data_IF_682495397616
#
_entry.id   IF_682495397616
#
_cell.length_a   1.000
_cell.length_b   1.000
_cell.length_c   1.000
_cell.angle_alpha   90.00
_cell.angle_beta   90.00
_cell.angle_gamma   90.00
#
_symmetry.space_group_name_H-M   'P 1'
#
loop_
_entity.id
_entity.type
_entity.pdbx_description
1 polymer ?
#
# COMPACT_ATOMS: atom_id res chain seq x y z
N UNK A 1 49.62 -42.81 -11.93
CA UNK A 1 49.79 -41.79 -12.69
C UNK A 1 49.17 -40.28 -11.60
N UNK A 2 49.88 -39.28 -11.80
CA UNK A 2 49.36 -38.07 -11.07
C UNK A 2 48.62 -37.13 -11.98
N UNK A 3 47.08 -37.07 -11.94
CA UNK A 3 46.58 -36.04 -12.65
C UNK A 3 45.99 -34.25 -12.04
N UNK A 4 46.06 -33.45 -12.73
CA UNK A 4 45.80 -32.27 -12.26
C UNK A 4 45.52 -31.07 -13.43
N UNK A 5 45.16 -30.30 -12.91
CA UNK A 5 44.12 -29.21 -13.93
C UNK A 5 45.77 -27.73 -14.07
N UNK A 6 46.23 -28.14 -15.30
CA UNK A 6 46.96 -27.19 -15.43
C UNK A 6 46.90 -25.79 -15.33
N UNK A 7 45.69 -25.07 -15.74
CA UNK A 7 45.78 -23.72 -15.64
C UNK A 7 45.73 -23.53 -14.42
N UNK A 8 45.82 -24.69 -13.06
CA UNK A 8 45.16 -24.36 -11.88
C UNK A 8 46.12 -24.74 -10.80
N UNK A 9 47.60 -25.04 -11.40
CA UNK A 9 48.53 -25.38 -10.47
C UNK A 9 50.12 -24.58 -11.10
N UNK A 10 50.29 -23.83 -9.91
CA UNK A 10 51.58 -23.53 -10.60
C UNK A 10 53.18 -24.15 -10.59
N UNK A 11 53.02 -24.97 -12.03
CA UNK A 11 54.36 -25.76 -12.00
C UNK A 11 55.36 -25.25 -11.89
N UNK A 12 55.89 -24.07 -11.71
CA UNK A 12 56.89 -23.61 -11.86
C UNK A 12 58.05 -23.45 -10.35
N UNK A 13 56.78 -23.85 -9.45
CA UNK A 13 57.67 -23.50 -8.31
C UNK A 13 58.06 -25.05 -7.86
N UNK A 14 59.40 -24.93 -7.57
CA UNK A 14 60.42 -26.03 -7.22
C UNK A 14 59.92 -26.29 -5.66
N UNK A 15 59.70 -27.80 -5.34
CA UNK A 15 59.67 -28.01 -3.81
C UNK A 15 61.12 -29.22 -4.28
N UNK A 16 61.76 -29.10 -3.07
CA UNK A 16 62.88 -30.40 -2.68
C UNK A 16 62.25 -30.92 -1.14
N UNK A 17 62.22 -32.34 -1.52
CA UNK A 17 61.52 -32.95 -0.28
C UNK A 17 62.02 -34.56 -0.82
N UNK A 18 63.26 -34.53 0.50
CA UNK A 18 63.51 -36.17 0.72
C UNK A 18 63.12 -37.11 1.58
N UNK A 19 62.10 -38.01 1.02
CA UNK A 19 61.78 -39.52 1.68
C UNK A 19 62.39 -40.44 2.04
N UNK A 20 62.48 -41.10 3.08
CA UNK A 20 62.99 -42.20 3.31
C UNK A 20 61.59 -43.21 4.11
N UNK A 21 61.39 -44.69 3.31
CA UNK A 21 60.63 -45.38 3.34
C UNK A 21 59.09 -44.63 4.26
N UNK A 22 58.69 -43.47 3.51
CA UNK A 22 56.93 -42.76 3.62
C UNK A 22 56.02 -44.01 2.56
N UNK A 23 54.83 -43.32 3.25
CA UNK A 23 53.83 -44.20 2.22
C UNK A 23 53.70 -42.57 1.24
N UNK A 24 52.91 -42.80 0.27
CA UNK A 24 52.16 -42.33 -0.40
C UNK A 24 51.56 -41.11 0.00
N UNK A 25 50.88 -41.62 0.60
CA UNK A 25 49.96 -40.54 1.92
C UNK A 25 50.30 -39.59 2.12
N UNK A 26 51.68 -39.71 3.03
CA UNK A 26 52.75 -38.78 4.12
C UNK A 26 53.50 -38.04 3.20
N UNK A 27 53.65 -38.60 1.82
CA UNK A 27 54.38 -38.02 0.85
C UNK A 27 53.81 -36.76 0.43
N UNK A 28 52.78 -37.17 -0.24
CA UNK A 28 51.63 -35.88 -0.71
C UNK A 28 51.14 -34.76 0.35
N UNK A 29 50.99 -35.36 1.48
CA UNK A 29 50.00 -34.63 2.46
C UNK A 29 51.49 -33.19 2.74
N UNK A 30 52.78 -34.17 3.06
CA UNK A 30 53.91 -33.01 3.33
C UNK A 30 54.28 -32.58 1.84
N UNK A 31 53.77 -32.61 0.51
CA UNK A 31 54.51 -31.80 -0.61
C UNK A 31 53.58 -30.75 -0.40
N UNK A 32 52.20 -31.25 -0.43
CA UNK A 32 51.09 -29.79 -0.66
C UNK A 32 51.21 -29.11 0.53
N UNK A 33 51.87 -29.33 1.63
CA UNK A 33 51.62 -28.55 2.97
C UNK A 33 51.28 -27.43 2.66
N UNK A 34 50.97 -25.94 3.08
CA UNK A 34 51.05 -24.62 2.41
C UNK A 34 50.95 -23.77 1.27
N UNK A 35 50.22 -25.06 0.33
CA UNK A 35 50.15 -24.91 -0.92
C UNK A 35 49.09 -24.50 -1.40
N UNK A 36 48.47 -24.74 -0.49
CA UNK A 36 46.85 -24.58 -0.91
C UNK A 36 46.04 -25.56 -1.97
N UNK A 37 46.80 -26.77 -1.94
CA UNK A 37 46.44 -27.61 -2.85
C UNK A 37 45.90 -29.21 -1.64
N UNK A 38 44.69 -29.50 -2.53
CA UNK A 38 44.46 -30.89 -1.37
C UNK A 38 44.92 -32.33 -2.93
N UNK A 39 44.82 -33.55 -2.15
CA UNK A 39 44.76 -34.44 -3.28
C UNK A 39 43.83 -35.69 -2.88
N UNK A 40 43.76 -36.59 -3.77
CA UNK A 40 43.01 -37.67 -3.43
C UNK A 40 43.08 -38.96 -3.98
N UNK A 41 43.52 -39.88 -3.55
CA UNK A 41 43.57 -40.86 -4.56
C UNK A 41 42.72 -42.14 -4.70
N UNK A 42 42.69 -42.12 -6.29
CA UNK A 42 41.30 -42.87 -6.72
C UNK A 42 42.20 -44.10 -7.61
N UNK A 43 41.71 -45.57 -6.77
CA UNK A 43 42.87 -46.22 -7.51
C UNK A 43 44.24 -46.15 -7.38
N UNK A 44 44.55 -45.98 -8.89
CA UNK A 44 46.27 -45.85 -9.12
C UNK A 44 46.36 -44.02 -9.63
N UNK A 45 45.89 -43.56 -9.50
CA UNK A 45 45.81 -42.48 -10.08
C UNK A 45 45.61 -41.37 -8.71
N UNK A 46 46.74 -40.32 -8.31
CA UNK A 46 46.28 -39.16 -7.40
C UNK A 46 46.00 -37.83 -8.41
N UNK A 47 44.67 -37.59 -7.97
CA UNK A 47 43.98 -35.85 -8.18
C UNK A 47 44.77 -35.17 -7.30
N UNK A 48 45.17 -33.93 -8.14
CA UNK A 48 45.25 -32.89 -7.02
C UNK A 48 44.32 -31.59 -7.72
N UNK A 49 43.60 -31.14 -6.39
CA UNK A 49 43.33 -30.14 -6.77
C UNK A 49 43.04 -28.36 -5.89
N UNK A 50 43.12 -27.33 -6.00
CA UNK A 50 43.34 -26.83 -5.49
C UNK A 50 41.93 -26.35 -3.79
N UNK A 51 42.57 -26.60 -3.21
CA UNK A 51 42.05 -26.36 -1.61
C UNK A 51 40.45 -25.45 -1.85
N UNK A 52 39.29 -26.09 -2.04
CA UNK A 52 38.22 -24.89 -1.94
C UNK A 52 38.33 -24.31 -1.03
N UNK A 53 39.15 -23.08 -0.48
CA UNK A 53 38.99 -23.03 0.91
C UNK A 53 36.96 -22.53 0.58
N UNK A 54 36.62 -23.21 0.96
CA UNK A 54 35.01 -22.88 1.21
C UNK A 54 35.72 -21.74 2.30
N UNK A 55 36.00 -20.28 1.87
CA UNK A 55 35.80 -19.75 3.28
C UNK A 55 34.60 -20.29 4.16
N UNK A 56 34.95 -20.65 5.04
CA UNK A 56 33.91 -20.40 6.00
C UNK A 56 33.45 -18.79 6.40
N UNK A 57 32.34 -18.61 5.59
CA UNK A 57 31.59 -17.94 5.09
C UNK A 57 31.14 -18.41 6.32
N UNK A 58 31.29 -17.83 7.58
CA UNK A 58 30.04 -17.65 8.64
C UNK A 58 28.61 -17.11 7.45
N UNK A 59 27.96 -18.41 7.31
CA UNK A 59 26.34 -17.58 6.95
C UNK A 59 26.25 -17.17 8.58
N UNK A 60 26.54 -15.90 8.00
CA UNK A 60 25.04 -15.45 8.66
C UNK A 60 24.06 -15.65 8.00
N UNK A 61 23.52 -16.74 7.72
CA UNK A 61 22.07 -17.07 7.38
C UNK A 61 21.54 -15.59 8.31
N UNK A 62 21.76 -14.87 7.42
CA UNK A 62 21.26 -13.46 7.00
C UNK A 62 19.31 -14.06 7.08
N UNK A 63 18.84 -14.37 7.60
CA UNK A 63 17.72 -15.02 7.97
C UNK A 63 16.90 -13.97 6.73
N UNK A 64 16.67 -15.09 5.36
CA UNK A 64 16.24 -13.41 4.45
C UNK A 64 14.93 -13.50 5.26
N UNK A 65 14.71 -11.92 5.15
CA UNK A 65 13.71 -11.55 5.90
C UNK A 65 12.33 -12.09 5.06
N UNK A 66 11.44 -12.72 5.58
CA UNK A 66 10.63 -13.58 4.50
C UNK A 66 8.51 -12.62 5.14
N UNK A 67 7.71 -12.62 3.70
CA UNK A 67 6.73 -12.13 4.35
C UNK A 67 5.89 -12.78 3.56
N UNK A 68 4.32 -12.82 4.28
CA UNK A 68 3.43 -13.25 3.46
C UNK A 68 2.61 -11.95 2.43
N UNK A 69 2.19 -12.54 0.90
CA UNK A 69 1.13 -11.81 0.53
C UNK A 69 -0.24 -12.65 0.46
N UNK A 70 -0.85 -12.02 0.97
CA UNK A 70 -2.33 -12.16 0.89
C UNK A 70 -3.26 -11.21 -0.27
N UNK A 71 -4.21 -11.79 -0.50
CA UNK A 71 -5.31 -11.47 -0.91
C UNK A 71 -6.43 -11.99 -1.58
N UNK A 72 -7.72 -11.06 -2.81
CA UNK A 72 -8.58 -11.67 -2.77
C UNK A 72 -8.57 -11.56 -4.41
N UNK A 73 -9.20 -12.40 -5.25
CA UNK A 73 -9.17 -12.24 -6.48
C UNK A 73 -10.57 -12.37 -6.74
N UNK A 74 -10.99 -11.25 -7.97
CA UNK A 74 -12.57 -11.24 -7.65
C UNK A 74 -12.67 -10.58 -9.15
N UNK A 75 -13.81 -11.13 -9.89
CA UNK A 75 -14.42 -10.62 -11.03
C UNK A 75 -14.44 -9.01 -11.31
N UNK A 76 -14.08 -8.14 -12.18
CA UNK A 76 -14.13 -7.19 -12.94
C UNK A 76 -15.56 -6.71 -12.72
N UNK A 77 -16.35 -7.28 -13.25
CA UNK A 77 -17.90 -6.14 -13.17
C UNK A 77 -18.46 -6.86 -12.46
N UNK A 78 -18.45 -7.50 -11.51
CA UNK A 78 -19.57 -8.17 -10.78
C UNK A 78 -19.07 -7.83 -9.01
N UNK A 79 -17.71 -7.68 -9.03
CA UNK A 79 -16.70 -7.64 -8.06
C UNK A 79 -16.94 -9.22 -7.25
N UNK A 80 -17.50 -10.02 -8.05
CA UNK A 80 -17.51 -11.64 -6.87
C UNK A 80 -16.78 -12.56 -6.69
N UNK A 81 -15.98 -12.53 -6.11
CA UNK A 81 -15.25 -13.30 -5.62
C UNK A 81 -15.07 -14.62 -6.65
N UNK A 82 -14.02 -14.80 -6.90
CA UNK A 82 -13.36 -15.73 -7.68
C UNK A 82 -12.73 -17.19 -6.86
N UNK A 83 -13.36 -18.12 -7.13
CA UNK A 83 -12.95 -19.42 -6.42
C UNK A 83 -11.81 -20.20 -7.36
N UNK A 84 -10.93 -20.84 -6.45
CA UNK A 84 -9.78 -21.82 -7.60
C UNK A 84 -9.45 -21.10 -8.31
N UNK A 85 -9.17 -19.53 -8.60
CA UNK A 85 -8.28 -19.20 -9.39
C UNK A 85 -6.83 -19.53 -8.71
N UNK A 86 -5.64 -19.87 -9.73
CA UNK A 86 -4.20 -19.33 -9.77
C UNK A 86 -3.67 -18.62 -9.39
N UNK A 87 -3.00 -18.19 -8.36
CA UNK A 87 -2.03 -17.09 -8.15
C UNK A 87 -0.87 -17.36 -7.67
N UNK A 88 -0.22 -16.71 -8.66
CA UNK A 88 1.89 -17.39 -8.45
C UNK A 88 2.26 -15.51 -8.76
N UNK A 89 3.56 -15.77 -8.60
CA UNK A 89 4.87 -14.75 -8.48
C UNK A 89 5.32 -15.27 -9.97
N UNK A 90 5.34 -13.87 -10.90
CA UNK A 90 5.81 -13.88 -12.27
C UNK A 90 7.32 -14.68 -12.31
N UNK A 91 8.17 -13.89 -11.27
CA UNK A 91 9.70 -13.79 -11.18
C UNK A 91 9.80 -15.47 -10.53
N UNK A 92 9.28 -16.40 -10.01
CA UNK A 92 9.63 -17.53 -8.96
C UNK A 92 7.97 -17.92 -9.40
N UNK A 93 7.65 -18.98 -10.24
CA UNK A 93 6.15 -19.42 -10.62
C UNK A 93 5.94 -20.50 -8.85
N UNK A 94 7.24 -21.16 -8.96
CA UNK A 94 6.96 -21.94 -7.42
C UNK A 94 6.25 -21.58 -6.35
N UNK A 95 6.20 -20.23 -6.54
CA UNK A 95 5.62 -19.28 -4.94
C UNK A 95 3.96 -18.94 -5.35
N UNK A 96 3.41 -19.52 -5.35
CA UNK A 96 1.90 -19.63 -5.93
C UNK A 96 0.81 -20.40 -4.84
N UNK A 97 -0.57 -20.21 -4.81
CA UNK A 97 -1.30 -20.58 -4.36
C UNK A 97 -2.78 -20.43 -5.52
N UNK A 98 -4.11 -21.33 -4.89
CA UNK A 98 -5.16 -21.37 -5.07
C UNK A 98 -6.42 -20.50 -4.37
N UNK A 99 -6.92 -19.82 -4.88
CA UNK A 99 -8.41 -19.02 -4.12
C UNK A 99 -9.19 -19.95 -3.65
N UNK A 100 -9.61 -19.75 -1.94
CA UNK A 100 -10.64 -20.39 -1.27
C UNK A 100 -11.79 -19.82 -2.16
N UNK A 101 -12.91 -20.48 -1.33
CA UNK A 101 -14.26 -20.05 -1.80
C UNK A 101 -14.87 -19.05 -1.46
N UNK A 102 -14.34 -18.17 -1.13
CA UNK A 102 -15.02 -16.51 -1.11
C UNK A 102 -13.25 -15.53 -1.71
N UNK A 103 -12.64 -16.23 -3.15
CA UNK A 103 -11.72 -15.40 -3.21
C UNK A 103 -10.56 -15.56 -3.07
N UNK A 104 -10.12 -15.70 -1.37
CA UNK A 104 -9.10 -15.44 -0.97
C UNK A 104 -7.67 -16.36 -1.38
N UNK A 105 -7.17 -15.83 -1.37
CA UNK A 105 -5.59 -16.55 -1.44
C UNK A 105 -4.26 -15.91 -0.56
N UNK A 106 -2.87 -16.73 -0.41
CA UNK A 106 -2.18 -16.58 1.00
C UNK A 106 -0.67 -17.31 -0.27
N UNK A 107 0.13 -16.03 -0.43
CA UNK A 107 1.51 -16.59 -0.45
C UNK A 107 2.75 -16.92 0.83
N UNK A 108 2.62 -17.32 0.90
CA UNK A 108 3.76 -17.21 2.46
C UNK A 108 5.06 -17.54 2.06
N UNK A 109 5.99 -17.04 2.79
CA UNK A 109 7.33 -17.18 2.91
C UNK A 109 8.30 -16.17 1.83
N UNK A 110 7.72 -15.36 1.01
CA UNK A 110 8.29 -14.84 -0.06
C UNK A 110 9.34 -13.41 0.90
N UNK A 111 10.77 -13.62 0.18
CA UNK A 111 11.44 -13.15 0.75
C UNK A 111 11.01 -11.20 0.14
N UNK A 112 11.75 -10.74 1.04
CA UNK A 112 11.37 -9.11 1.04
C UNK A 112 12.00 -8.38 -0.34
N UNK A 113 11.36 -7.37 -0.81
CA UNK A 113 11.32 -7.57 -2.54
C UNK A 113 10.34 -6.67 -3.01
N UNK A 114 10.57 -7.02 -4.43
CA UNK A 114 9.08 -6.60 -5.18
C UNK A 114 8.84 -7.46 -6.22
N UNK A 115 7.68 -8.03 -6.38
CA UNK A 115 6.88 -9.00 -7.33
C UNK A 115 6.23 -8.40 -7.93
N UNK A 116 6.09 -9.08 -9.10
CA UNK A 116 4.46 -9.30 -10.14
C UNK A 116 3.93 -10.20 -9.71
N UNK A 117 2.24 -10.36 -9.72
CA UNK A 117 1.68 -11.27 -9.02
C UNK A 117 0.78 -11.62 -10.13
N UNK A 118 0.52 -12.50 -10.45
CA UNK A 118 -0.44 -12.78 -11.89
C UNK A 118 -1.28 -14.17 -11.18
N UNK A 119 -2.66 -13.42 -12.04
CA UNK A 119 -3.98 -14.36 -11.17
C UNK A 119 -4.38 -14.71 -12.45
N UNK A 120 -4.50 -16.26 -12.36
CA UNK A 120 -5.07 -16.59 -13.69
C UNK A 120 -6.43 -17.71 -13.49
N UNK A 121 -7.19 -17.89 -14.34
CA UNK A 121 -8.45 -18.45 -14.30
C UNK A 121 -9.11 -19.38 -15.47
N UNK A 122 -9.76 -20.50 -15.74
CA UNK A 122 -10.28 -21.00 -16.51
C UNK A 122 -11.23 -19.40 -17.32
N UNK A 123 -11.87 -19.32 -17.99
CA UNK A 123 -12.78 -18.71 -19.01
C UNK A 123 -12.59 -16.62 -18.58
N UNK A 124 -11.02 -16.80 -17.77
CA UNK A 124 -10.72 -15.40 -17.29
C UNK A 124 -9.70 -14.89 -18.38
N UNK A 125 -9.01 -13.53 -19.00
CA UNK A 125 -7.70 -13.17 -19.05
C UNK A 125 -6.77 -13.14 -17.65
N UNK A 126 -5.65 -13.89 -17.95
CA UNK A 126 -4.64 -13.54 -16.81
C UNK A 126 -4.57 -11.99 -16.05
N UNK A 127 -4.72 -11.94 -15.64
CA UNK A 127 -4.81 -10.34 -14.43
C UNK A 127 -3.47 -10.12 -13.72
N UNK A 128 -2.29 -9.27 -13.90
CA UNK A 128 -1.04 -9.02 -13.53
C UNK A 128 -1.15 -7.62 -12.15
N UNK A 129 -0.71 -7.88 -11.34
CA UNK A 129 -0.32 -6.66 -10.08
C UNK A 129 1.11 -6.38 -10.08
N UNK A 130 1.37 -5.18 -10.83
CA UNK A 130 2.85 -5.31 -11.10
C UNK A 130 3.42 -4.52 -9.79
N UNK A 131 5.02 -5.11 -9.41
CA UNK A 131 5.70 -4.27 -8.29
C UNK A 131 5.34 -4.02 -7.25
N UNK A 132 4.77 -5.19 -6.96
CA UNK A 132 4.07 -5.30 -4.92
C UNK A 132 4.94 -5.59 -4.50
N UNK A 133 5.21 -4.63 -3.65
CA UNK A 133 6.38 -4.45 -2.56
C UNK A 133 5.96 -5.07 -1.48
N UNK A 134 7.13 -6.34 -0.96
CA UNK A 134 7.08 -6.91 -0.20
C UNK A 134 8.40 -6.42 1.18
N UNK A 135 7.76 -6.11 2.03
CA UNK A 135 8.51 -5.35 3.48
C UNK A 135 8.77 -6.49 4.64
N UNK A 136 9.22 -6.19 5.32
CA UNK A 136 9.45 -7.10 6.65
C UNK A 136 8.25 -6.91 7.65
N UNK A 137 7.10 -5.62 7.29
CA UNK A 137 6.92 -4.98 8.48
C UNK A 137 5.52 -5.92 8.66
N UNK A 138 4.85 -5.99 7.43
CA UNK A 138 3.76 -6.45 7.50
C UNK A 138 3.03 -7.35 6.54
N UNK A 139 2.35 -8.14 7.02
CA UNK A 139 1.38 -8.89 5.10
C UNK A 139 0.72 -7.75 4.00
N UNK A 140 1.18 -8.20 3.16
CA UNK A 140 1.16 -7.65 2.15
C UNK A 140 -0.65 -7.88 1.32
N UNK A 141 -1.56 -6.70 1.65
CA UNK A 141 -2.72 -7.71 0.64
C UNK A 141 -2.65 -6.85 -0.90
N UNK A 142 -3.35 -7.73 -1.58
CA UNK A 142 -3.72 -7.32 -2.57
C UNK A 142 -4.61 -7.65 -3.32
N UNK A 143 -5.07 -6.94 -3.89
CA UNK A 143 -6.96 -7.20 -4.97
C UNK A 143 -6.62 -7.54 -6.13
N UNK A 144 -7.17 -8.52 -6.57
CA UNK A 144 -6.75 -8.66 -7.87
C UNK A 144 -8.07 -8.64 -9.25
N UNK A 145 -8.61 -8.38 -9.87
CA UNK A 145 -10.08 -7.48 -10.54
C UNK A 145 -9.24 -8.50 -11.73
N UNK A 146 -10.06 -9.92 -12.35
CA UNK A 146 -10.18 -10.14 -14.03
C UNK A 146 -11.48 -10.01 -14.42
N UNK A 147 -10.84 -10.02 -16.01
CA UNK A 147 -11.83 -10.03 -16.88
C UNK A 147 -12.00 -11.54 -17.71
N UNK A 148 -13.68 -11.60 -17.45
CA UNK A 148 -13.58 -12.56 -18.58
C UNK A 148 -13.16 -12.51 -19.80
N UNK A 149 -12.89 -14.11 -20.31
CA UNK A 149 -12.95 -14.21 -21.72
C UNK A 149 -13.56 -14.04 -22.51
N UNK A 150 -14.56 -13.58 -23.14
CA UNK A 150 -15.44 -13.75 -24.02
C UNK A 150 -15.37 -14.38 -25.47
N UNK A 151 -13.48 -14.65 -25.71
CA UNK A 151 -13.57 -14.84 -26.99
C UNK A 151 -12.80 -15.88 -26.82
N UNK A 152 -12.94 -17.32 -27.61
CA UNK A 152 -12.21 -18.22 -28.26
C UNK A 152 -11.10 -18.59 -27.55
N UNK A 153 -11.12 -20.46 -27.39
CA UNK A 153 -9.78 -21.04 -27.43
C UNK A 153 -8.84 -21.41 -27.99
N UNK A 154 -8.47 -20.33 -29.15
CA UNK A 154 -7.40 -19.95 -29.59
C UNK A 154 -6.06 -19.99 -28.57
N UNK A 155 -5.11 -20.64 -28.67
CA UNK A 155 -3.87 -20.45 -27.67
C UNK A 155 -3.05 -18.76 -28.10
N UNK A 156 -3.61 -17.58 -27.53
CA UNK A 156 -3.08 -16.80 -27.58
C UNK A 156 -2.00 -16.62 -26.90
N UNK A 157 -0.30 -16.51 -27.29
CA UNK A 157 0.27 -16.22 -25.67
C UNK A 157 0.34 -14.48 -25.69
N UNK A 158 -0.85 -14.19 -25.15
CA UNK A 158 -0.96 -12.66 -24.55
C UNK A 158 0.24 -12.96 -23.27
N UNK A 159 1.02 -11.97 -24.02
CA UNK A 159 1.87 -11.27 -22.66
C UNK A 159 0.85 -10.33 -22.23
N UNK A 160 0.89 -10.26 -20.98
CA UNK A 160 -0.21 -10.15 -20.03
C UNK A 160 -0.10 -8.50 -20.36
N UNK A 161 -0.80 -7.79 -20.35
CA UNK A 161 -0.60 -6.14 -20.49
C UNK A 161 -1.05 -5.42 -19.11
N UNK A 162 -0.31 -4.42 -19.06
CA UNK A 162 0.06 -3.99 -16.99
C UNK A 162 -1.22 -2.55 -17.78
N UNK A 163 -2.30 -3.08 -17.25
CA UNK A 163 -3.68 -1.88 -17.37
C UNK A 163 -3.23 -0.88 -16.19
N UNK A 164 -2.60 -0.38 -16.17
CA UNK A 164 -2.50 0.97 -14.69
C UNK A 164 -3.66 2.03 -14.77
N UNK A 165 -4.17 2.07 -15.70
CA UNK A 165 -5.13 3.01 -16.21
C UNK A 165 -6.84 2.42 -15.84
N UNK A 166 -7.00 1.60 -15.74
CA UNK A 166 -8.39 0.78 -15.18
C UNK A 166 -8.80 0.95 -13.97
N UNK A 167 -9.66 1.41 -14.21
CA UNK A 167 -10.87 1.82 -13.20
C UNK A 167 -11.36 0.49 -11.85
N UNK A 168 -11.79 0.78 -11.10
CA UNK A 168 -12.14 -0.44 -10.36
C UNK A 168 -13.75 -0.51 -10.61
N UNK A 169 -14.55 0.11 -10.60
CA UNK A 169 -16.02 0.43 -11.86
C UNK A 169 -15.92 0.00 -13.19
N UNK A 170 -16.66 -1.00 -12.99
CA UNK A 170 -17.05 -1.31 -14.44
C UNK A 170 -17.62 -0.32 -15.10
N UNK A 171 -18.29 0.37 -14.91
CA UNK A 171 -19.05 1.72 -15.52
C UNK A 171 -18.81 2.84 -15.93
N UNK A 172 -17.08 2.68 -15.28
CA UNK A 172 -16.47 3.88 -16.10
C UNK A 172 -15.66 3.47 -17.66
N UNK A 173 -16.27 4.06 -18.69
CA UNK A 173 -15.75 4.24 -19.40
C UNK A 173 -14.46 5.19 -19.87
N UNK A 174 -14.41 6.30 -19.64
CA UNK A 174 -13.61 7.01 -20.00
C UNK A 174 -13.75 8.22 -18.83
N UNK A 175 -11.72 8.75 -18.57
CA UNK A 175 -12.39 9.89 -17.57
C UNK A 175 -11.56 9.49 -16.05
N UNK A 176 -11.74 8.16 -15.76
CA UNK A 176 -11.26 7.34 -14.62
C UNK A 176 -9.87 6.54 -14.40
N UNK A 177 -9.07 6.49 -13.46
CA UNK A 177 -8.03 6.14 -13.27
C UNK A 177 -8.44 5.30 -11.55
N UNK A 178 -7.76 4.33 -11.12
CA UNK A 178 -7.70 3.73 -10.19
C UNK A 178 -6.24 4.01 -9.50
N UNK A 179 -6.24 4.52 -8.21
CA UNK A 179 -5.49 4.52 -7.38
C UNK A 179 -5.19 3.81 -6.99
N UNK A 180 -4.10 3.26 -6.66
CA UNK A 180 -3.42 2.14 -6.15
C UNK A 180 -3.16 1.92 -5.10
N UNK A 181 -3.22 1.46 -3.96
CA UNK A 181 -2.36 1.48 -2.53
C UNK A 181 -0.68 1.80 -2.98
N UNK A 182 -0.25 0.74 -3.69
CA UNK A 182 1.01 0.51 -3.69
C UNK A 182 1.60 2.07 -4.80
N UNK A 183 0.65 2.87 -5.62
CA UNK A 183 1.08 3.87 -6.47
C UNK A 183 1.31 5.06 -5.02
N UNK A 184 0.24 5.22 -4.48
CA UNK A 184 -0.07 6.09 -3.41
C UNK A 184 0.89 6.08 -2.62
N UNK A 185 1.71 4.85 -1.87
CA UNK A 185 2.74 4.53 -0.92
C UNK A 185 4.15 4.82 -1.76
N UNK A 186 3.87 4.77 -2.83
CA UNK A 186 5.65 5.31 -3.43
C UNK A 186 5.67 6.72 -4.07
N UNK A 187 4.65 7.85 -4.18
CA UNK A 187 4.33 8.43 -4.57
C UNK A 187 5.18 9.74 -3.90
N UNK A 188 6.62 10.38 -4.64
CA UNK A 188 7.65 11.40 -3.68
C UNK A 188 6.51 12.56 -2.72
N UNK A 189 5.93 13.09 -3.27
CA UNK A 189 4.80 13.82 -2.50
C UNK A 189 4.01 13.64 -2.22
N UNK A 190 3.49 12.23 -1.61
CA UNK A 190 2.17 11.78 -1.14
C UNK A 190 2.12 11.67 0.30
N UNK A 191 3.08 11.57 1.45
CA UNK A 191 2.84 11.89 2.71
C UNK A 191 1.55 11.04 3.25
N UNK A 192 1.96 9.65 2.91
CA UNK A 192 0.37 8.70 3.26
C UNK A 192 -1.07 9.25 2.92
N UNK A 193 -1.16 10.37 1.72
CA UNK A 193 -2.21 10.73 1.32
C UNK A 193 -2.35 10.21 -0.09
N UNK A 194 -3.38 9.64 -0.62
CA UNK A 194 -3.64 8.93 -2.09
C UNK A 194 -4.44 10.09 -2.19
N UNK A 195 -4.62 11.48 -1.94
CA UNK A 195 -5.60 12.92 -2.90
C UNK A 195 -4.42 13.25 -3.96
N UNK A 196 -2.90 13.17 -2.77
CA UNK A 196 -1.85 13.82 -3.62
C UNK A 196 -1.09 13.01 -4.78
N UNK A 197 -1.47 12.08 -5.11
CA UNK A 197 -1.00 11.23 -6.24
C UNK A 197 -2.37 11.42 -7.18
N UNK A 198 -2.82 11.96 -7.24
CA UNK A 198 -3.99 12.64 -8.27
C UNK A 198 -3.17 13.59 -8.88
N UNK A 199 -2.10 14.26 -8.14
CA UNK A 199 -1.55 15.68 -8.65
C UNK A 199 -0.83 14.68 -10.52
N UNK A 200 -0.59 13.67 -10.05
CA UNK A 200 0.13 13.02 -11.12
C UNK A 200 -0.41 12.59 -12.64
N UNK A 201 -1.70 12.80 -12.44
CA UNK A 201 -2.73 12.52 -13.22
C UNK A 201 -3.12 13.83 -14.76
N UNK A 202 -2.90 13.35 -15.31
CA UNK A 202 -3.24 14.46 -16.57
C UNK A 202 -4.13 15.24 -16.42
N UNK A 203 -4.60 16.60 -16.34
CA UNK A 203 -5.35 17.66 -16.07
C UNK A 203 -6.09 18.00 -14.83
N UNK A 204 -5.11 17.14 -14.32
CA UNK A 204 -4.92 17.68 -12.33
C UNK A 204 -3.76 18.60 -12.23
N UNK A 205 -4.12 19.89 -11.21
CA UNK A 205 -3.03 20.47 -11.00
C UNK A 205 -2.54 20.02 -9.38
N UNK A 206 -1.42 20.31 -8.68
CA UNK A 206 -1.82 20.30 -7.15
C UNK A 206 -0.51 20.98 -6.77
N UNK A 207 -0.88 21.06 -5.30
CA UNK A 207 0.08 21.91 -4.90
C UNK A 207 1.42 21.54 -3.94
N UNK A 208 2.20 22.12 -3.59
CA UNK A 208 3.16 21.53 -3.09
C UNK A 208 2.76 20.94 -1.20
N UNK A 209 2.69 22.37 -0.75
CA UNK A 209 2.60 22.23 0.51
C UNK A 209 0.75 21.79 1.13
N UNK A 210 0.33 21.59 0.35
CA UNK A 210 -1.05 21.05 0.42
C UNK A 210 -1.74 20.16 -0.17
N UNK A 211 -3.14 19.29 0.16
CA UNK A 211 -3.29 18.16 -1.10
C UNK A 211 -4.26 18.12 -1.79
N UNK A 212 -4.36 20.06 -1.96
CA UNK A 212 -5.41 20.83 -2.63
C UNK A 212 -4.88 20.37 -4.24
N UNK A 213 -6.13 20.26 -4.84
CA UNK A 213 -5.97 19.30 -6.23
C UNK A 213 -7.18 20.21 -7.10
N UNK A 214 -6.52 20.82 -8.00
CA UNK A 214 -7.44 21.58 -9.00
C UNK A 214 -7.54 20.90 -10.67
N UNK A 215 -8.93 20.40 -11.19
CA UNK A 215 -9.03 19.68 -11.61
C UNK A 215 -9.96 20.44 -12.84
N UNK A 216 -8.79 20.54 -14.22
CA UNK A 216 -9.59 21.13 -15.18
C UNK A 216 -9.63 22.74 -14.91
N UNK A 217 -8.56 22.79 -14.03
CA UNK A 217 -8.77 24.78 -13.89
C UNK A 217 -9.62 24.70 -13.05
N UNK A 218 -10.83 23.91 -12.45
CA UNK A 218 -11.75 23.82 -11.40
C UNK A 218 -10.62 24.03 -9.58
N UNK A 219 -11.80 24.84 -8.88
CA UNK A 219 -11.14 25.01 -7.30
C UNK A 219 -11.08 23.12 -6.92
N UNK A 220 -10.53 23.34 -5.69
CA UNK A 220 -10.52 22.15 -5.38
C UNK A 220 -11.87 21.59 -4.28
N UNK A 221 -12.52 22.83 -3.83
CA UNK A 221 -13.76 22.93 -3.18
C UNK A 221 -14.98 21.98 -4.06
N UNK A 222 -15.06 22.03 -5.55
CA UNK A 222 -15.76 21.31 -6.20
C UNK A 222 -15.84 20.08 -6.36
N UNK A 223 -14.44 19.25 -5.66
CA UNK A 223 -13.99 17.98 -5.37
C UNK A 223 -15.12 16.98 -4.73
N UNK A 224 -15.77 16.25 -5.46
CA UNK A 224 -16.68 15.13 -4.91
C UNK A 224 -15.84 13.62 -4.00
N UNK A 225 -16.21 13.85 -2.79
CA UNK A 225 -15.59 12.96 -2.01
C UNK A 225 -16.35 11.26 -1.30
N UNK A 226 -16.38 10.70 -1.89
CA UNK A 226 -17.25 9.42 -2.24
C UNK A 226 -16.35 8.05 -1.02
N UNK A 227 -16.96 7.53 -0.05
CA UNK A 227 -15.89 6.20 0.81
C UNK A 227 -17.34 5.21 0.69
N UNK A 228 -17.11 4.23 0.61
CA UNK A 228 -17.18 2.87 0.43
C UNK A 228 -18.75 2.98 -0.53
N UNK A 229 -18.89 3.84 -1.59
CA UNK A 229 -20.17 4.59 -2.38
C UNK A 229 -21.09 5.18 -2.05
N UNK A 230 -20.40 5.68 -0.58
CA UNK A 230 -21.49 6.96 -0.43
C UNK A 230 -20.94 8.44 -0.23
N UNK A 231 -21.43 9.41 -0.51
CA UNK A 231 -20.99 10.93 -0.66
C UNK A 231 -20.29 11.36 0.68
N UNK A 232 -18.98 11.49 1.18
CA UNK A 232 -18.77 12.05 2.43
C UNK A 232 -18.49 13.65 2.03
N UNK A 233 -18.74 14.42 3.43
CA UNK A 233 -17.76 16.07 3.20
C UNK A 233 -16.54 15.56 3.22
N UNK A 234 -15.97 16.65 2.69
CA UNK A 234 -14.16 16.64 2.56
C UNK A 234 -13.35 16.01 3.34
N UNK A 235 -12.55 14.78 2.80
CA UNK A 235 -12.16 14.42 4.29
C UNK A 235 -10.69 15.04 4.46
N UNK A 236 -10.58 16.29 4.63
CA UNK A 236 -8.94 16.23 4.58
C UNK A 236 -9.37 17.48 5.47
N UNK A 237 -8.32 17.28 6.41
CA UNK A 237 -7.86 17.77 7.79
C UNK A 237 -7.40 19.51 7.32
N UNK A 238 -7.99 20.61 8.31
CA UNK A 238 -7.90 21.73 7.99
C UNK A 238 -8.56 22.65 6.33
N UNK A 239 -9.15 21.68 5.95
CA UNK A 239 -9.68 21.70 4.30
C UNK A 239 -10.12 23.25 4.15
N UNK A 240 -11.10 23.89 5.06
CA UNK A 240 -11.68 25.22 5.05
C UNK A 240 -10.84 26.38 5.34
N UNK A 241 -9.59 25.77 6.07
CA UNK A 241 -8.56 27.04 6.28
C UNK A 241 -8.22 28.30 5.62
N UNK A 242 -8.05 27.48 4.37
CA UNK A 242 -7.70 28.14 3.04
C UNK A 242 -8.36 28.66 2.04
N UNK A 243 -10.13 28.40 2.49
CA UNK A 243 -11.38 28.91 1.84
C UNK A 243 -11.40 27.74 0.90
N UNK A 244 -10.30 27.00 -0.04
CA UNK A 244 -10.34 26.07 -1.11
C UNK A 244 -10.34 24.61 -1.17
N UNK A 245 -10.52 24.04 -0.16
CA UNK A 245 -11.03 22.58 0.24
C UNK A 245 -9.71 22.26 -0.18
N UNK A 246 -8.68 22.53 0.03
CA UNK A 246 -7.20 21.64 0.42
C UNK A 246 -6.46 22.48 1.82
N UNK A 247 -5.73 20.93 2.07
CA UNK A 247 -5.29 20.91 3.80
C UNK A 247 -4.29 20.69 3.66
N UNK A 248 -3.78 20.31 4.92
CA UNK A 248 -2.54 19.13 4.85
C UNK A 248 -2.36 17.74 4.61
N UNK A 249 -3.66 16.88 4.70
CA UNK A 249 -3.31 15.74 4.50
C UNK A 249 -5.25 15.12 4.75
N UNK A 250 -5.17 14.06 4.29
CA UNK A 250 -6.54 13.40 4.51
C UNK A 250 -6.49 12.57 5.32
N UNK A 251 -8.04 12.40 5.54
CA UNK A 251 -8.24 11.29 6.71
C UNK A 251 -8.08 10.52 6.73
N UNK A 252 -7.77 9.69 5.20
CA UNK A 252 -8.00 8.77 4.19
C UNK A 252 -6.68 8.12 4.13
N UNK A 253 -6.22 7.87 5.20
CA UNK A 253 -4.51 6.69 5.55
C UNK A 253 -4.72 5.66 4.22
N UNK A 254 -3.31 5.28 3.82
CA UNK A 254 -3.08 4.48 2.85
C UNK A 254 -3.09 3.25 3.92
N UNK A 255 -2.94 3.06 5.17
CA UNK A 255 -3.31 2.29 5.71
C UNK A 255 -4.45 0.96 6.01
N UNK A 256 -5.47 2.09 5.59
CA UNK A 256 -6.71 1.30 5.76
C UNK A 256 -7.73 1.98 4.19
N UNK A 257 -6.85 1.96 3.14
CA UNK A 257 -7.69 2.52 1.42
C UNK A 257 -7.26 0.94 1.13
N UNK A 258 -8.24 0.28 0.45
CA UNK A 258 -8.32 -0.21 -0.91
C UNK A 258 -7.74 0.47 -2.09
N UNK A 259 -7.52 -0.26 -3.21
CA UNK A 259 -7.77 0.33 -4.78
C UNK A 259 -9.28 1.10 -4.83
N UNK A 260 -8.91 1.84 -5.42
CA UNK A 260 -9.91 3.39 -5.30
C UNK A 260 -10.03 3.64 -6.96
N UNK A 261 -10.93 4.51 -6.78
CA UNK A 261 -10.94 5.28 -8.02
C UNK A 261 -11.15 7.04 -7.99
N UNK A 262 -10.27 7.39 -8.60
CA UNK A 262 -10.22 8.91 -9.37
C UNK A 262 -11.01 9.44 -10.65
N UNK A 263 -11.49 9.95 -10.61
CA UNK A 263 -12.26 10.38 -12.14
C UNK A 263 -12.53 12.06 -12.03
N UNK A 264 -11.65 12.62 -13.16
CA UNK A 264 -11.13 13.77 -13.40
C UNK A 264 -12.31 14.60 -14.76
N UNK A 265 -13.57 13.67 -14.72
CA UNK A 265 -14.15 13.99 -16.06
C UNK A 265 -15.16 12.95 -16.22
N UNK A 266 -16.14 12.87 -17.08
CA UNK A 266 -16.86 12.06 -18.01
C UNK A 266 -16.92 10.87 -17.03
N UNK A 267 -17.68 11.28 -15.91
CA UNK A 267 -18.20 10.23 -14.88
C UNK A 267 -19.46 9.29 -15.22
N UNK A 268 -19.39 7.84 -14.63
CA UNK A 268 -20.66 7.34 -14.36
C UNK A 268 -21.83 8.19 -14.05
N UNK A 269 -23.00 7.54 -14.50
CA UNK A 269 -24.15 8.06 -14.18
C UNK A 269 -24.73 8.68 -12.72
N UNK A 270 -24.38 7.47 -11.90
CA UNK A 270 -24.01 7.03 -10.71
C UNK A 270 -23.68 8.28 -9.75
N UNK A 271 -22.39 9.03 -10.47
CA UNK A 271 -21.81 10.02 -9.88
C UNK A 271 -22.80 11.41 -9.80
N UNK A 272 -24.02 11.43 -9.38
CA UNK A 272 -24.46 12.78 -9.25
C UNK A 272 -23.87 13.91 -8.62
N UNK A 273 -24.22 15.35 -8.50
CA UNK A 273 -23.72 16.37 -8.03
C UNK A 273 -21.90 16.70 -8.05
N UNK A 274 -21.29 15.79 -9.34
CA UNK A 274 -20.00 16.11 -9.38
C UNK A 274 -19.36 17.31 -10.43
N UNK A 275 -18.68 18.19 -9.96
CA UNK A 275 -19.10 19.43 -10.71
C UNK A 275 -17.34 19.33 -11.73
N UNK A 276 -16.37 18.70 -10.48
CA UNK A 276 -14.81 19.18 -10.88
C UNK A 276 -14.44 17.52 -11.01
N UNK A 277 -14.21 16.74 -9.98
CA UNK A 277 -13.31 15.28 -9.82
C UNK A 277 -14.26 14.19 -8.56
N UNK A 278 -14.35 13.47 -8.67
CA UNK A 278 -14.76 12.49 -8.20
C UNK A 278 -13.43 11.77 -7.24
N UNK A 279 -13.38 11.50 -5.81
CA UNK A 279 -12.47 10.78 -5.21
C UNK A 279 -13.45 9.34 -4.83
N UNK A 280 -14.04 8.48 -5.42
CA UNK A 280 -14.50 7.05 -4.91
C UNK A 280 -13.50 6.51 -3.93
N UNK A 281 -13.56 6.06 -2.68
CA UNK A 281 -12.58 5.79 -1.70
C UNK A 281 -13.08 4.30 -1.67
N UNK A 282 -12.47 3.55 -1.33
CA UNK A 282 -12.81 2.05 -0.57
C UNK A 282 -11.44 1.80 0.91
N UNK A 283 -12.19 1.36 1.88
CA UNK A 283 -11.51 0.82 2.72
C UNK A 283 -11.21 -0.19 2.62
N UNK A 284 -10.23 -1.00 3.11
CA UNK A 284 -9.92 -2.60 2.65
C UNK A 284 -10.37 -3.75 3.68
N UNK A 285 -10.60 -4.59 3.31
CA UNK A 285 -10.70 -5.60 4.51
C UNK A 285 -9.44 -5.90 5.25
N UNK A 286 -9.48 -6.07 7.02
CA UNK A 286 -8.86 -6.31 7.69
C UNK A 286 -8.18 -7.80 7.38
N UNK A 287 -7.04 -8.28 8.17
CA UNK A 287 -6.63 -9.62 8.23
C UNK A 287 -7.48 -10.45 8.71
N UNK A 288 -7.64 -11.52 7.91
CA UNK A 288 -8.67 -12.17 8.62
C UNK A 288 -8.33 -13.60 9.61
N UNK A 289 -6.87 -13.72 9.39
CA UNK A 289 -5.81 -14.55 9.72
C UNK A 289 -5.33 -14.53 11.28
N UNK A 290 -4.45 -13.15 11.02
CA UNK A 290 -3.41 -13.10 11.76
C UNK A 290 -4.08 -11.13 12.49
N UNK A 291 -3.34 -11.26 13.94
CA UNK A 291 -3.52 -10.01 14.19
C UNK A 291 -2.35 -9.21 13.92
N UNK A 292 -2.31 -8.00 13.01
CA UNK A 292 -1.37 -7.09 13.16
C UNK A 292 -1.43 -5.71 13.47
N UNK A 293 -0.79 -4.84 14.10
CA UNK A 293 -0.39 -3.46 14.62
C UNK A 293 0.76 -2.89 13.89
N UNK A 294 0.63 -1.58 13.10
CA UNK A 294 1.66 -0.61 12.90
C UNK A 294 1.46 0.40 13.94
N UNK A 295 2.66 0.75 14.37
CA UNK A 295 2.78 2.16 14.95
C UNK A 295 3.75 3.26 13.85
N UNK A 296 3.30 4.43 13.65
CA UNK A 296 4.26 5.17 12.93
C UNK A 296 4.33 6.55 14.09
N UNK A 297 5.37 7.02 13.88
CA UNK A 297 6.20 8.63 14.71
C UNK A 297 6.22 9.33 13.23
N UNK A 298 5.83 10.36 13.01
CA UNK A 298 6.50 11.45 12.09
C UNK A 298 6.28 12.71 12.64
N UNK A 299 6.47 13.29 11.73
CA UNK A 299 7.10 15.58 12.06
C UNK A 299 5.46 15.27 12.53
N UNK A 300 4.37 14.65 11.65
CA UNK A 300 2.88 15.01 11.23
C UNK A 300 2.22 14.54 12.17
N UNK A 301 2.55 13.69 12.70
CA UNK A 301 1.53 13.13 13.76
C UNK A 301 2.17 11.55 14.40
N UNK A 302 1.12 10.98 15.14
CA UNK A 302 1.34 9.47 15.83
C UNK A 302 0.22 8.60 14.57
N UNK A 303 0.03 7.48 14.15
CA UNK A 303 -0.25 6.69 13.28
C UNK A 303 -0.30 5.28 13.83
N UNK A 304 -1.50 5.25 14.12
CA UNK A 304 -1.65 3.54 14.65
C UNK A 304 -2.81 2.90 13.84
N UNK A 305 -2.28 1.89 12.95
CA UNK A 305 -3.14 0.82 12.84
C UNK A 305 -3.22 -0.62 13.37
N UNK A 306 -4.54 -0.78 13.35
CA UNK A 306 -4.74 -2.89 13.77
C UNK A 306 -5.82 -3.07 13.01
N UNK A 307 -5.11 -4.56 12.56
CA UNK A 307 -6.49 -5.19 12.16
C UNK A 307 -6.23 -6.85 12.24
N UNK A 308 -7.10 -7.11 12.28
CA UNK A 308 -7.10 -8.49 12.91
C UNK A 308 -8.65 -9.56 12.68
N UNK A 309 -8.35 -11.25 12.81
CA UNK A 309 -9.89 -11.90 12.81
C UNK A 309 -10.70 -11.38 13.99
N UNK A 310 -11.88 -11.23 13.65
CA UNK A 310 -13.05 -11.06 14.69
C UNK A 310 -13.58 -12.61 14.60
N UNK A 311 -13.20 -13.50 13.79
CA UNK A 311 -13.80 -14.79 13.86
C UNK A 311 -12.92 -15.83 12.62
N UNK A 312 -12.02 -15.97 12.59
CA UNK A 312 -11.30 -16.97 11.88
C UNK A 312 -11.99 -17.66 11.08
N UNK A 313 -13.05 -18.80 11.68
CA UNK A 313 -13.96 -19.70 11.01
C UNK A 313 -14.63 -19.55 10.29
N UNK A 314 -15.29 -17.86 10.16
CA UNK A 314 -16.42 -17.28 9.69
C UNK A 314 -15.48 -16.58 8.83
N UNK A 315 -14.13 -16.14 8.70
CA UNK A 315 -13.24 -15.04 8.01
C UNK A 315 -13.78 -13.67 8.35
N UNK A 316 -14.57 -13.34 9.38
CA UNK A 316 -14.76 -12.42 9.51
C UNK A 316 -13.37 -11.19 10.37
N UNK A 317 -13.49 -10.01 9.81
CA UNK A 317 -11.88 -9.14 10.23
C UNK A 317 -12.44 -8.02 10.55
N UNK A 318 -11.50 -6.80 11.43
CA UNK A 318 -11.74 -5.55 12.03
C UNK A 318 -10.28 -5.19 10.98
N UNK A 319 -10.70 -3.98 10.67
CA UNK A 319 -9.40 -2.89 10.17
C UNK A 319 -9.45 -1.26 11.50
N UNK A 320 -8.79 -0.81 11.46
CA UNK A 320 -8.68 0.23 12.72
C UNK A 320 -7.47 1.39 12.15
N UNK A 321 -7.95 2.38 11.91
CA UNK A 321 -6.82 3.68 11.94
C UNK A 321 -7.04 4.54 12.74
N UNK A 322 -6.31 4.72 13.70
CA UNK A 322 -6.08 6.18 14.39
C UNK A 322 -4.78 6.84 14.20
N UNK A 323 -4.80 8.39 13.94
CA UNK A 323 -3.92 8.91 13.90
C UNK A 323 -4.14 10.13 15.05
N UNK A 324 -3.00 10.83 15.27
CA UNK A 324 -2.46 12.21 16.07
C UNK A 324 -1.77 13.72 15.98
N UNK A 325 -2.07 14.59 15.92
CA UNK A 325 -1.05 15.69 15.50
C UNK A 325 -0.14 15.49 16.72
N UNK A 326 1.30 15.65 16.18
CA UNK A 326 2.27 16.15 17.16
C UNK A 326 2.79 17.53 16.61
N UNK A 327 2.17 18.17 15.36
CA UNK A 327 2.70 19.34 14.71
C UNK A 327 2.99 20.71 16.00
N UNK A 328 2.33 20.61 16.93
CA UNK A 328 2.45 21.78 18.07
C UNK A 328 3.74 21.13 19.17
N UNK A 329 4.15 20.21 18.94
CA UNK A 329 5.38 19.26 19.98
C UNK A 329 6.64 19.81 18.71
N UNK A 330 6.80 19.23 17.48
CA UNK A 330 7.55 19.78 16.82
C UNK A 330 7.94 21.28 16.43
N UNK A 331 7.08 21.97 16.50
CA UNK A 331 7.61 23.59 15.49
C UNK A 331 6.98 24.76 17.36
N UNK A 332 7.29 24.01 18.47
CA UNK A 332 7.33 24.87 19.86
C UNK A 332 5.59 25.09 19.90
N UNK A 333 5.27 26.26 20.06
CA UNK A 333 3.78 27.47 20.17
C UNK A 333 3.28 28.07 19.42
N UNK A 334 4.45 28.13 17.86
CA UNK A 334 4.20 28.64 16.95
C UNK A 334 2.94 28.74 16.12
N UNK A 335 2.68 27.19 15.80
CA UNK A 335 2.29 26.77 14.72
C UNK A 335 1.19 25.61 15.66
N UNK A 336 -0.28 25.97 16.69
CA UNK A 336 -1.55 24.98 16.88
C UNK A 336 -2.36 24.81 16.40
N UNK A 337 -1.97 23.52 15.48
CA UNK A 337 -2.75 22.84 14.78
C UNK A 337 -2.62 21.54 14.99
N UNK A 338 -3.77 20.91 15.78
CA UNK A 338 -4.05 20.17 16.25
C UNK A 338 -5.20 19.27 15.61
N UNK A 339 -5.06 17.75 15.18
CA UNK A 339 -6.03 17.19 14.46
C UNK A 339 -6.26 15.91 15.19
N UNK A 340 -7.44 14.96 14.77
CA UNK A 340 -6.91 13.33 15.18
C UNK A 340 -8.19 13.04 13.84
N UNK A 341 -8.15 11.73 14.10
CA UNK A 341 -8.84 10.93 12.99
C UNK A 341 -8.67 9.50 13.32
N UNK A 342 -10.28 9.12 13.20
CA UNK A 342 -10.32 7.65 13.31
C UNK A 342 -10.73 6.78 12.06
N UNK A 343 -10.28 6.23 11.37
CA UNK A 343 -11.07 5.01 10.53
C UNK A 343 -11.28 3.96 10.80
N UNK A 344 -12.16 3.08 10.35
CA UNK A 344 -12.39 1.69 10.82
C UNK A 344 -13.13 0.78 9.78
N UNK A 345 -13.22 -0.08 9.82
CA UNK A 345 -14.03 -1.08 9.03
C UNK A 345 -13.97 -2.76 9.58
N UNK A 346 -15.40 -2.98 9.43
CA UNK A 346 -15.71 -4.33 10.46
C UNK A 346 -16.26 -5.34 8.95
N UNK A 347 -15.77 -6.31 8.99
CA UNK A 347 -16.40 -7.09 7.87
C UNK A 347 -16.63 -8.41 8.02
N UNK A 348 -17.81 -9.08 7.82
CA UNK A 348 -18.51 -10.32 8.05
C UNK A 348 -19.33 -10.85 6.99
N UNK A 349 -18.46 -11.49 6.61
CA UNK A 349 -18.53 -12.72 5.83
C UNK A 349 -19.29 -13.73 5.76
N UNK A 350 -20.75 -13.86 5.45
CA UNK A 350 -22.00 -15.42 6.07
C UNK A 350 -21.70 -15.77 4.29
N UNK A 351 -22.30 -17.39 4.96
CA UNK A 351 -22.27 -18.38 4.30
C UNK A 351 -23.61 -18.48 2.81
N UNK A 352 -24.80 -17.73 3.13
CA UNK A 352 -26.04 -18.00 2.60
C UNK A 352 -26.36 -16.85 2.37
N UNK A 353 -25.92 -15.32 2.78
CA UNK A 353 -26.59 -13.93 3.29
C UNK A 353 -25.79 -13.23 2.77
N UNK A 354 -24.79 -13.44 2.17
CA UNK A 354 -23.48 -12.07 1.53
C UNK A 354 -22.81 -11.86 2.59
N UNK A 355 -21.70 -10.96 2.43
CA UNK A 355 -21.57 -9.99 3.25
C UNK A 355 -21.73 -8.87 4.00
N UNK A 356 -21.93 -8.78 5.30
CA UNK A 356 -21.82 -7.61 6.03
C UNK A 356 -20.79 -6.48 6.30
N UNK A 357 -20.86 -5.79 5.62
CA UNK A 357 -19.80 -4.45 6.43
C UNK A 357 -20.47 -3.30 7.36
N UNK A 358 -19.64 -3.22 8.62
CA UNK A 358 -19.54 -1.85 9.21
C UNK A 358 -18.09 -1.07 8.86
N UNK A 359 -18.62 0.29 8.58
CA UNK A 359 -17.42 1.84 8.52
C UNK A 359 -17.52 2.79 9.32
N UNK A 360 -16.51 3.40 9.12
CA UNK A 360 -16.62 4.83 10.18
C UNK A 360 -15.24 5.12 9.59
N UNK A 361 -15.90 6.90 9.23
CA UNK A 361 -14.52 7.76 9.29
C UNK A 361 -15.10 9.18 10.18
N UNK A 362 -13.95 9.52 10.96
CA UNK A 362 -14.17 10.55 11.75
C UNK A 362 -12.92 11.56 11.90
N UNK A 363 -13.16 12.69 11.64
CA UNK A 363 -11.88 13.75 11.72
C UNK A 363 -12.33 14.75 12.70
N UNK A 364 -11.24 15.49 13.66
CA UNK A 364 -11.37 16.45 14.43
C UNK A 364 -10.45 17.24 14.09
N UNK A 365 -10.37 18.91 14.05
CA UNK A 365 -9.46 19.81 13.49
C UNK A 365 -9.28 20.49 14.77
N UNK A 366 -8.65 21.43 15.22
CA UNK A 366 -8.31 22.53 16.13
C UNK A 366 -7.50 23.72 15.59
N UNK A 367 -7.55 24.62 14.96
CA UNK A 367 -6.78 25.70 15.23
C UNK A 367 -6.94 26.80 15.63
N UNK A 368 -5.79 27.33 16.48
CA UNK A 368 -6.11 28.64 17.28
C UNK A 368 -4.75 29.43 16.81
N UNK A 369 -5.20 30.54 16.73
CA UNK A 369 -4.08 31.71 16.25
C UNK A 369 -4.55 32.94 17.24
N UNK A 370 -3.09 33.44 17.73
CA UNK A 370 -3.14 34.27 18.88
C UNK A 370 -2.15 35.01 18.37
N UNK A 371 -2.82 36.36 18.29
CA UNK A 371 -2.22 37.75 18.04
C UNK A 371 -0.86 38.05 18.04
N UNK A 372 -0.12 38.36 17.28
CA UNK A 372 1.83 38.53 17.49
C UNK A 372 2.13 40.00 18.29
N UNK A 373 2.76 40.16 19.15
CA UNK A 373 3.05 41.51 19.79
C UNK A 373 2.75 42.69 18.62
N UNK A 374 2.63 43.58 19.38
CA UNK A 374 2.12 44.63 18.41
C UNK A 374 3.83 45.25 17.60
N UNK A 375 4.20 44.66 18.15
CA UNK A 375 5.82 45.12 17.88
C UNK A 375 6.52 44.10 16.32
N UNK A 376 5.60 43.14 16.17
CA UNK A 376 5.89 41.83 15.13
C UNK A 376 5.12 42.10 14.38
N UNK A 377 4.18 43.27 14.10
CA UNK A 377 2.82 43.23 13.12
C UNK A 377 3.53 43.99 11.57
N UNK A 378 3.74 42.67 10.77
CA UNK A 378 4.03 43.14 9.60
C UNK A 378 3.03 42.90 8.70
N UNK A 379 2.31 41.68 8.59
CA UNK A 379 1.19 40.88 8.19
C UNK A 379 -0.30 41.52 8.66
N UNK A 380 -1.03 41.35 7.86
CA UNK A 380 -2.99 41.32 8.33
C UNK A 380 -2.80 39.97 9.17
N UNK A 381 -1.97 38.37 8.77
CA UNK A 381 -2.21 37.61 9.70
C UNK A 381 -1.36 37.69 11.46
N UNK A 382 -0.76 38.75 11.53
CA UNK A 382 0.03 39.03 12.34
C UNK A 382 -0.61 39.74 13.59
N UNK A 383 -1.75 40.84 13.21
CA UNK A 383 -2.83 41.42 14.03
C UNK A 383 -4.09 40.45 13.92
N UNK A 384 -4.08 39.25 13.21
CA UNK A 384 -5.66 38.36 13.67
C UNK A 384 -5.59 37.41 14.60
N UNK A 385 -6.50 36.99 15.55
CA UNK A 385 -6.83 36.26 16.69
C UNK A 385 -7.87 35.29 16.00
N UNK A 386 -7.74 34.15 16.38
CA UNK A 386 -9.14 33.08 16.75
C UNK A 386 -8.66 32.02 16.42
N UNK A 387 -9.79 30.86 16.42
CA UNK A 387 -9.78 29.61 16.36
C UNK A 387 -10.69 28.90 14.96
N UNK A 388 -10.64 27.75 14.69
CA UNK A 388 -11.01 27.30 13.91
C UNK A 388 -11.60 26.11 14.55
N UNK A 389 -12.82 25.27 14.24
CA UNK A 389 -12.81 23.95 15.34
C UNK A 389 -14.19 23.32 14.23
N UNK A 390 -13.25 22.30 13.38
CA UNK A 390 -13.84 21.22 12.70
C UNK A 390 -14.40 19.70 13.27
N UNK A 391 -15.55 19.42 12.98
CA UNK A 391 -15.93 18.32 13.61
C UNK A 391 -16.27 17.56 12.29
N UNK A 392 -16.01 16.09 11.38
CA UNK A 392 -16.95 15.63 10.50
C UNK A 392 -16.57 14.35 10.84
N UNK A 393 -17.71 13.65 10.42
CA UNK A 393 -18.03 11.84 10.78
C UNK A 393 -18.79 11.73 9.80
N UNK A 394 -18.86 10.69 8.88
CA UNK A 394 -19.23 9.55 8.29
C UNK A 394 -19.60 7.96 8.58
N UNK A 395 -20.32 7.24 8.17
CA UNK A 395 -20.48 6.18 9.10
C UNK A 395 -21.69 5.70 8.28
N UNK A 396 -21.60 3.86 8.04
CA UNK A 396 -22.32 3.27 7.44
C UNK A 396 -22.49 1.64 7.38
N UNK A 397 -23.47 1.47 7.19
CA UNK A 397 -23.40 -0.10 6.98
C UNK A 397 -23.96 -0.75 5.71
N UNK A 398 -23.44 -1.45 5.00
CA UNK A 398 -23.18 -1.90 3.76
C UNK A 398 -23.54 -3.09 3.78
N UNK A 399 -23.96 -4.07 2.77
CA UNK A 399 -24.40 -5.28 2.80
C UNK A 399 -24.35 -5.73 1.18
N UNK A 400 -23.63 -6.77 0.62
CA UNK A 400 -23.84 -7.04 -0.62
C UNK A 400 -24.04 -8.98 -0.71
N UNK A 401 -24.79 -9.02 -1.48
CA UNK A 401 -24.95 -10.37 -1.56
C UNK A 401 -25.62 -10.52 -3.44
N UNK A 402 -24.80 -11.78 -3.41
CA UNK A 402 -24.75 -12.16 -4.87
C UNK A 402 -25.64 -13.31 -5.12
N UNK A 403 -26.54 -12.82 -6.32
CA UNK A 403 -27.61 -13.78 -6.67
C UNK A 403 -27.44 -14.79 -7.32
N UNK A 404 -26.54 -14.78 -8.31
CA UNK A 404 -25.55 -15.10 -9.45
C UNK A 404 -24.95 -14.69 -9.87
N UNK A 405 -23.74 -15.63 -11.20
CA UNK A 405 -22.88 -15.11 -11.57
C UNK A 405 -22.79 -13.72 -12.57
N UNK A 406 -24.00 -13.34 -12.46
CA UNK A 406 -23.83 -12.00 -13.17
C UNK A 406 -25.24 -10.65 -12.43
N UNK A 407 -25.70 -11.07 -11.38
CA UNK A 407 -26.25 -10.46 -10.65
C UNK A 407 -26.13 -10.50 -9.40
N UNK A 408 -25.58 -9.44 -8.72
CA UNK A 408 -25.85 -8.52 -6.93
C UNK A 408 -26.38 -7.55 -6.60
N UNK A 409 -26.36 -7.57 -5.26
CA UNK A 409 -27.52 -6.67 -4.85
C UNK A 409 -26.16 -6.00 -3.79
N UNK A 410 -26.21 -4.58 -3.75
CA UNK A 410 -25.57 -3.99 -2.66
C UNK A 410 -26.30 -3.00 -2.13
N UNK A 411 -26.89 -2.52 -1.29
CA UNK A 411 -27.30 -2.00 0.19
C UNK A 411 -26.42 -1.41 0.74
N UNK A 412 -26.65 -0.22 1.56
CA UNK A 412 -26.12 0.65 1.89
C UNK A 412 -27.18 1.81 2.53
N UNK A 413 -26.75 1.66 4.62
CA UNK A 413 -27.51 2.67 4.76
C UNK A 413 -25.96 3.70 5.65
N UNK A 414 -26.24 5.29 5.85
CA UNK A 414 -24.92 5.78 5.45
C UNK A 414 -25.56 7.30 6.76
N UNK A 415 -24.76 7.38 7.36
CA UNK A 415 -24.95 9.13 8.10
C UNK A 415 -23.33 9.59 7.78
N UNK A 416 -23.54 11.10 7.65
CA UNK A 416 -22.68 11.97 7.82
C UNK A 416 -23.17 13.34 8.33
N UNK A 417 -21.91 13.82 8.88
CA UNK A 417 -22.05 15.28 10.46
C UNK A 417 -21.28 15.71 9.74
N UNK A 418 -21.31 17.28 9.71
CA UNK A 418 -20.41 18.40 9.26
C UNK A 418 -20.63 19.34 10.52
N UNK A 419 -19.43 20.34 11.39
CA UNK A 419 -19.85 21.01 12.03
C UNK A 419 -18.56 21.86 11.72
N UNK A 420 -18.36 22.93 11.29
CA UNK A 420 -17.63 23.79 11.29
C UNK A 420 -18.05 25.47 12.39
N UNK A 421 -17.17 25.93 13.05
CA UNK A 421 -16.88 27.24 13.92
C UNK A 421 -15.76 27.48 13.83
N UNK A 422 -15.94 28.75 12.96
CA UNK A 422 -14.76 29.85 13.02
C UNK A 422 -15.23 31.25 13.59
N UNK A 423 -14.17 31.93 14.57
CA UNK A 423 -14.26 33.22 14.30
C UNK A 423 -12.70 33.59 14.59
N UNK A 424 -12.79 34.86 13.72
CA UNK A 424 -11.47 35.26 13.23
C UNK A 424 -11.78 36.85 13.52
N UNK A 425 -11.17 37.70 14.84
CA UNK A 425 -10.99 38.47 15.06
C UNK A 425 -9.69 39.34 14.59
N UNK A 426 -9.77 40.74 14.43
CA UNK A 426 -8.46 41.48 13.64
C UNK A 426 -7.92 43.17 14.75
N UNK A 427 -7.16 42.63 14.98
CA UNK A 427 -6.66 44.35 15.78
C UNK A 427 -6.05 45.12 15.36
N UNK A 428 -6.58 46.19 15.11
CA UNK A 428 -5.90 47.47 15.18
C UNK A 428 -5.35 48.38 15.71
N UNK A 429 -4.75 49.15 15.31
CA UNK A 429 -4.33 50.25 16.90
C UNK A 429 -5.51 50.52 17.84
N UNK A 430 -6.54 51.30 17.68
CA UNK A 430 -7.85 51.11 18.09
C UNK A 430 -8.68 50.57 18.33
N UNK A 431 -9.05 49.11 17.94
CA UNK A 431 -10.23 48.76 17.92
C UNK A 431 -9.74 47.04 17.53
N UNK A 432 -10.97 46.08 18.24
CA UNK A 432 -11.18 44.31 17.69
C UNK A 432 -11.89 44.29 17.00
N UNK A 433 -11.40 44.24 15.82
CA UNK A 433 -12.88 43.97 15.14
C UNK A 433 -13.07 42.53 14.97
N UNK A 434 -14.44 41.94 14.94
CA UNK A 434 -14.97 40.65 14.74
C UNK A 434 -14.96 40.90 13.09
N UNK A 435 -14.71 39.77 12.42
CA UNK A 435 -14.28 38.98 10.85
C UNK A 435 -15.07 38.29 10.51
N UNK A 436 -15.50 37.32 11.77
CA UNK A 436 -15.97 35.89 10.83
C UNK A 436 -17.66 36.24 11.91
#
# INVERSE_FOLDING_TARGET
>A
SIAYEQSKLDIEKKHSLSFKNVTIDKAMAQLLKETGYVYKIKGYHIIISLQDIKQKTTSNDTQKLTQTIRGIVVDSKTNTPIEYASVCIIEDPSRGGSTDGRGNFRINNIPVGRYNIQASFMGYRPSIISEVSVTSSKEVFVEIPMDENVQDLAEVLVKPEIKKDRTVNPMAITGGRMISIEEASRFANGFDDPARLSSAFAGVAGDVGTNAVAIRGNAPQFTQWRLEGIEIPNPTHFADLSGLGGGFLSALSTQVIGNSDFYNGAFPAEYSNALSGVFDMHLRNGNNQKYEHAFQVGLMGIDLASEGPINKKRGSSYLINYRFSTTSLASGNDINLKYQDLAFKLNFPTRKAGTFSIWGLGLIDRNKADVLERSEWETMGDRSSGYNKLDKLAGGLAHKYVLDENTYIRSSLSATYSKDRSLADLHTDDAIINVA
#
